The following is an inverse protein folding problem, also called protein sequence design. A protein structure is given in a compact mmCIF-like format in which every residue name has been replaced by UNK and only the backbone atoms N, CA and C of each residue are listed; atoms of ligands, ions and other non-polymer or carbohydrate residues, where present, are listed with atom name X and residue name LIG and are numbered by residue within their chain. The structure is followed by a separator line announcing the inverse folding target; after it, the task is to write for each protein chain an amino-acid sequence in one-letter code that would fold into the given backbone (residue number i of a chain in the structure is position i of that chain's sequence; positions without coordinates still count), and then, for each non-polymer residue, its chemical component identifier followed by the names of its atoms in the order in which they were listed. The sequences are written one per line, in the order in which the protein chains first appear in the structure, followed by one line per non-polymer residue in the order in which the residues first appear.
data_IF_037298043191
#
_entry.id   IF_037298043191
#
_cell.length_a   1.000
_cell.length_b   1.000
_cell.length_c   1.000
_cell.angle_alpha   90.00
_cell.angle_beta   90.00
_cell.angle_gamma   90.00
#
_symmetry.space_group_name_H-M   'P 1'
#
loop_
_entity.id
_entity.type
_entity.pdbx_description
1 polymer ?
#
# COMPACT_ATOMS: atom_id res chain seq x y z
N UNK A 1 -7.58 -0.36 -14.22
CA UNK A 1 -8.61 0.24 -13.60
C UNK A 1 -9.53 -0.20 -13.65
N UNK A 2 -10.54 -0.31 -14.54
CA UNK A 2 -11.66 -1.17 -14.53
C UNK A 2 -11.88 -2.68 -13.43
N UNK A 3 -10.64 -3.04 -13.81
CA UNK A 3 -10.38 -4.55 -13.16
C UNK A 3 -10.01 -4.41 -11.96
N UNK A 4 -9.14 -3.53 -11.81
CA UNK A 4 -8.43 -3.32 -10.23
C UNK A 4 -9.54 -2.66 -9.29
N UNK A 5 -10.50 -2.01 -9.56
CA UNK A 5 -11.52 -1.36 -9.10
C UNK A 5 -12.23 -2.50 -8.73
N UNK A 6 -13.14 -2.99 -9.67
CA UNK A 6 -13.82 -4.46 -9.50
C UNK A 6 -13.49 -5.94 -8.69
N UNK A 7 -12.52 -5.61 -8.98
CA UNK A 7 -11.40 -6.45 -7.69
C UNK A 7 -11.26 -6.13 -6.41
N UNK A 8 -11.74 -4.51 -5.86
CA UNK A 8 -10.93 -3.81 -5.00
C UNK A 8 -12.44 -4.09 -4.10
N UNK A 9 -14.02 -3.75 -5.12
CA UNK A 9 -15.24 -4.08 -4.87
C UNK A 9 -15.27 -5.28 -4.06
N UNK A 10 -14.86 -6.73 -5.09
CA UNK A 10 -15.37 -7.67 -4.71
C UNK A 10 -14.39 -8.26 -3.10
N UNK A 11 -13.24 -7.79 -3.49
CA UNK A 11 -12.47 -8.29 -2.11
C UNK A 11 -12.95 -7.43 -0.73
N UNK A 12 -13.43 -6.56 -1.06
CA UNK A 12 -13.99 -5.12 -0.18
C UNK A 12 -15.64 -6.19 0.44
N UNK A 13 -15.86 -7.13 -0.26
CA UNK A 13 -16.97 -7.23 -0.33
C UNK A 13 -17.23 -8.71 0.87
N UNK A 14 -15.73 -9.17 0.15
CA UNK A 14 -15.53 -10.88 1.15
C UNK A 14 -15.35 -10.10 2.60
N UNK A 15 -14.57 -9.19 2.16
CA UNK A 15 -13.86 -8.62 3.57
C UNK A 15 -15.46 -8.32 4.38
N UNK A 16 -16.27 -7.67 4.16
CA UNK A 16 -17.02 -7.39 5.03
C UNK A 16 -18.07 -8.53 5.45
N UNK A 17 -18.22 -9.54 4.34
CA UNK A 17 -19.02 -10.84 4.95
C UNK A 17 -17.88 -11.71 5.71
N UNK A 18 -16.58 -11.47 6.17
CA UNK A 18 -15.51 -12.13 7.18
C UNK A 18 -15.14 -13.14 6.31
N UNK A 19 -15.45 -13.08 4.87
CA UNK A 19 -15.28 -14.56 4.06
C UNK A 19 -13.29 -14.90 4.00
N UNK A 20 -12.75 -13.78 4.69
CA UNK A 20 -11.19 -13.85 4.39
C UNK A 20 -10.55 -14.51 5.65
N UNK A 21 -11.17 -14.49 6.61
CA UNK A 21 -10.07 -14.72 7.52
C UNK A 21 -9.80 -15.75 7.72
N UNK A 22 -9.75 -17.22 7.06
CA UNK A 22 -9.00 -18.16 7.46
C UNK A 22 -7.87 -18.21 6.25
N UNK A 23 -7.78 -17.65 5.16
CA UNK A 23 -6.87 -17.35 4.28
C UNK A 23 -5.50 -16.13 4.65
N UNK A 24 -6.71 -15.28 5.70
CA UNK A 24 -5.90 -13.99 6.18
C UNK A 24 -4.93 -14.71 7.30
N UNK A 25 -5.35 -15.57 8.28
CA UNK A 25 -4.29 -16.47 9.15
C UNK A 25 -3.66 -17.28 9.05
N UNK A 26 -3.91 -18.08 8.20
CA UNK A 26 -3.11 -18.79 7.40
C UNK A 26 -1.85 -18.92 6.63
N UNK A 27 -1.96 -17.64 5.70
CA UNK A 27 -1.24 -16.75 4.87
C UNK A 27 -0.06 -15.69 5.76
N UNK A 28 -0.69 -15.26 7.19
CA UNK A 28 0.76 -14.58 7.77
C UNK A 28 1.34 -15.52 8.73
N UNK A 29 0.67 -16.76 8.90
CA UNK A 29 1.38 -17.95 9.20
C UNK A 29 2.72 -18.54 8.50
N UNK A 30 2.28 -18.53 7.52
CA UNK A 30 2.87 -19.26 6.28
C UNK A 30 3.95 -18.28 6.19
N UNK A 31 3.82 -17.11 5.72
CA UNK A 31 5.07 -16.37 5.60
C UNK A 31 5.50 -16.01 6.60
N UNK A 32 5.24 -16.16 8.09
CA UNK A 32 5.81 -15.86 9.27
C UNK A 32 6.76 -17.24 9.48
N UNK A 33 6.85 -18.15 9.06
CA UNK A 33 7.45 -19.54 9.13
C UNK A 33 8.50 -19.46 7.68
N UNK A 34 8.36 -19.12 6.94
CA UNK A 34 9.32 -18.63 5.40
C UNK A 34 10.13 -17.47 5.98
N UNK A 35 10.06 -16.20 6.42
CA UNK A 35 10.75 -14.82 6.78
C UNK A 35 11.29 -15.33 8.10
N UNK A 36 12.90 -15.45 7.88
CA UNK A 36 13.39 -15.02 9.31
C UNK A 36 13.53 -14.38 10.30
N UNK A 37 13.40 -14.31 11.81
CA UNK A 37 12.85 -13.45 12.58
C UNK A 37 14.71 -12.23 12.83
N UNK A 38 15.64 -12.65 12.62
CA UNK A 38 16.61 -12.04 11.99
C UNK A 38 16.58 -10.83 10.95
N UNK A 39 15.38 -10.82 9.97
CA UNK A 39 15.16 -10.03 8.68
C UNK A 39 13.94 -9.06 9.43
N UNK A 40 13.19 -8.90 10.34
CA UNK A 40 12.07 -8.45 11.00
C UNK A 40 12.39 -6.78 11.30
N UNK A 41 14.19 -6.96 11.82
CA UNK A 41 14.41 -5.41 12.01
C UNK A 41 14.83 -4.33 10.88
N UNK A 42 15.49 -5.15 9.72
CA UNK A 42 15.82 -4.96 8.34
C UNK A 42 14.09 -4.65 7.54
N UNK A 43 12.85 -5.59 7.68
CA UNK A 43 11.70 -5.05 7.09
C UNK A 43 11.16 -4.01 7.78
N UNK A 44 11.26 -3.85 9.34
CA UNK A 44 10.50 -2.85 9.65
C UNK A 44 11.15 -1.61 9.41
N UNK A 45 12.82 -1.60 8.74
CA UNK A 45 13.55 -0.04 8.30
C UNK A 45 12.79 -0.06 7.11
N UNK A 46 13.20 -0.95 6.32
CA UNK A 46 12.36 -0.67 4.75
C UNK A 46 11.33 -0.56 4.74
N UNK A 47 9.65 -0.51 6.01
CA UNK A 47 8.77 -0.45 5.83
C UNK A 47 8.48 1.31 6.11
N UNK A 48 9.55 1.98 6.63
CA UNK A 48 9.46 3.22 6.39
C UNK A 48 9.38 4.23 5.31
N UNK A 49 9.91 3.05 4.36
CA UNK A 49 9.78 4.13 2.72
C UNK A 49 8.02 3.93 2.64
N UNK A 50 7.39 3.02 3.10
CA UNK A 50 5.58 3.10 2.89
C UNK A 50 4.80 3.75 3.43
N UNK A 51 5.54 4.99 4.24
CA UNK A 51 4.48 5.72 5.19
C UNK A 51 4.10 6.74 4.89
N UNK A 52 3.19 7.16 5.44
CA UNK A 52 2.50 8.53 4.65
C UNK A 52 3.65 9.47 4.53
N UNK A 53 4.18 10.07 5.78
CA UNK A 53 5.65 11.28 5.25
C UNK A 53 6.32 10.79 4.27
N UNK A 54 6.68 9.46 4.02
CA UNK A 54 7.96 9.50 2.90
C UNK A 54 6.49 9.34 1.69
N UNK A 55 5.68 8.37 1.71
CA UNK A 55 5.17 8.37 0.01
C UNK A 55 4.62 9.50 -0.65
N UNK A 56 4.10 10.33 0.43
CA UNK A 56 3.34 11.95 0.09
C UNK A 56 4.01 12.61 -0.37
N UNK A 57 5.53 13.14 0.25
CA UNK A 57 6.82 13.60 -0.67
C UNK A 57 7.01 13.17 -1.71
N UNK A 58 7.23 11.84 -1.75
CA UNK A 58 7.61 11.04 -3.00
C UNK A 58 6.93 11.46 -4.18
N UNK A 59 5.46 11.23 -3.80
CA UNK A 59 4.57 11.50 -4.94
C UNK A 59 4.46 12.74 -5.67
N UNK A 60 4.60 13.61 -4.18
CA UNK A 60 5.10 15.39 -5.10
C UNK A 60 5.99 15.18 -6.06
N UNK A 61 6.77 15.26 -5.65
CA UNK A 61 8.48 15.47 -6.08
C UNK A 61 8.30 14.42 -7.23
N UNK A 62 8.26 13.19 -7.45
CA UNK A 62 7.70 12.40 -8.61
C UNK A 62 6.98 13.46 -9.87
N UNK A 63 5.59 13.60 -9.22
CA UNK A 63 4.98 14.12 -10.42
C UNK A 63 5.47 15.67 -10.47
N UNK A 64 5.69 16.29 -9.78
CA UNK A 64 6.62 17.66 -10.15
C UNK A 64 7.55 17.30 -11.04
N UNK A 65 8.42 16.75 -10.76
CA UNK A 65 9.51 16.15 -11.87
C UNK A 65 9.11 15.97 -12.68
N UNK A 66 8.74 15.11 -13.01
CA UNK A 66 7.80 14.04 -14.08
C UNK A 66 7.14 15.37 -15.60
N UNK A 67 6.18 16.33 -14.66
CA UNK A 67 4.96 17.07 -15.34
C UNK A 67 5.39 18.12 -15.29
N UNK A 68 6.23 18.80 -14.92
CA UNK A 68 6.49 20.47 -14.68
C UNK A 68 6.06 21.53 -14.67
N UNK A 69 4.32 21.02 -14.28
CA UNK A 69 3.00 21.52 -14.01
C UNK A 69 2.21 21.54 -12.87
N UNK A 70 1.96 22.71 -12.21
CA UNK A 70 1.38 22.29 -11.13
C UNK A 70 -0.08 22.00 -10.98
N UNK A 71 -0.66 22.20 -12.12
CA UNK A 71 -2.33 21.34 -11.72
C UNK A 71 -2.21 20.74 -12.15
N UNK A 72 -1.28 19.91 -12.85
CA UNK A 72 -1.02 18.04 -13.29
C UNK A 72 -0.45 17.58 -12.15
N UNK A 73 0.12 18.22 -11.44
CA UNK A 73 0.46 17.93 -10.00
C UNK A 73 -0.44 17.68 -8.99
N UNK A 74 -1.31 18.74 -8.67
CA UNK A 74 -2.51 19.08 -7.74
C UNK A 74 -3.04 18.08 -8.33
N UNK A 75 -3.66 17.96 -9.61
CA UNK A 75 -4.67 16.61 -9.96
C UNK A 75 -4.61 15.33 -9.64
N UNK A 76 -2.70 15.00 -9.79
CA UNK A 76 -2.34 13.42 -9.44
C UNK A 76 -2.37 13.44 -7.99
N UNK A 77 -2.16 14.72 -7.21
CA UNK A 77 -1.87 14.54 -5.59
C UNK A 77 -3.65 14.78 -5.02
N UNK A 78 -4.29 15.40 -5.70
CA UNK A 78 -5.78 15.04 -5.48
C UNK A 78 -6.47 13.45 -5.54
N UNK A 79 -6.02 12.97 -6.53
CA UNK A 79 -6.12 11.48 -6.41
C UNK A 79 -5.69 10.20 -5.36
N UNK A 80 -4.53 10.70 -5.19
CA UNK A 80 -3.52 10.03 -4.13
C UNK A 80 -4.41 10.36 -3.18
N UNK A 81 -4.79 11.64 -2.37
CA UNK A 81 -5.63 12.14 -1.13
C UNK A 81 -6.86 11.44 -1.07
N UNK A 82 -7.50 11.65 -2.21
CA UNK A 82 -8.86 10.73 -2.37
C UNK A 82 -9.01 9.01 -1.59
N UNK A 83 -7.94 8.66 -2.63
CA UNK A 83 -7.33 6.92 -1.92
C UNK A 83 -7.13 6.73 -0.71
N UNK A 84 -6.16 7.90 0.01
CA UNK A 84 -5.68 7.72 1.57
C UNK A 84 -7.39 8.44 2.29
N UNK A 85 -8.61 8.79 1.74
CA UNK A 85 -9.81 8.98 2.09
C UNK A 85 -10.41 7.71 2.46
N UNK A 86 -10.08 6.84 0.59
CA UNK A 86 -10.47 5.73 0.90
C UNK A 86 -10.39 4.06 1.82
N UNK A 87 -8.65 4.89 2.23
CA UNK A 87 -8.17 4.27 3.38
C UNK A 87 -9.25 4.14 4.53
N UNK A 88 -8.99 5.04 5.43
CA UNK A 88 -9.18 5.76 6.10
C UNK A 88 -10.94 5.67 6.51
N UNK A 89 -12.08 5.77 5.03
CA UNK A 89 -13.22 5.28 5.24
C UNK A 89 -13.08 3.73 5.90
N UNK A 90 -12.56 3.32 5.17
CA UNK A 90 -12.10 1.51 4.99
C UNK A 90 -12.15 1.19 6.72
N UNK A 91 -11.37 2.02 7.25
CA UNK A 91 -10.21 1.87 8.63
C UNK A 91 -11.61 2.17 9.59
N UNK A 92 -12.29 2.86 9.33
CA UNK A 92 -13.22 3.32 10.55
C UNK A 92 -14.48 2.57 10.09
N UNK A 93 -14.94 1.97 8.98
CA UNK A 93 -16.66 1.41 9.24
C UNK A 93 -16.53 0.34 8.68
N UNK A 94 -15.51 -0.28 8.50
CA UNK A 94 -15.18 -1.65 7.94
C UNK A 94 -14.80 -2.80 9.03
N UNK A 95 -15.27 -3.46 9.75
CA UNK A 95 -15.25 -4.21 10.68
C UNK A 95 -14.25 -5.58 10.12
N UNK A 96 -12.73 -4.85 10.30
CA UNK A 96 -11.63 -6.06 10.17
C UNK A 96 -10.68 -6.07 10.74
N UNK A 97 -10.30 -6.74 12.23
CA UNK A 97 -9.58 -6.10 13.14
C UNK A 97 -8.17 -6.64 12.71
N UNK A 98 -7.52 -5.85 13.37
CA UNK A 98 -5.82 -5.54 13.47
C UNK A 98 -5.11 -7.18 13.77
N UNK A 99 -4.02 -7.84 13.30
CA UNK A 99 -3.60 -9.33 13.61
C UNK A 99 -2.99 -9.01 15.13
N UNK A 100 -3.55 -10.09 16.04
CA UNK A 100 -3.38 -10.03 17.29
C UNK A 100 -2.18 -9.94 17.61
N UNK A 101 -1.60 -9.58 18.77
CA UNK A 101 0.03 -9.61 19.46
C UNK A 101 0.77 -10.33 19.09
N UNK A 102 0.27 -11.96 19.00
CA UNK A 102 0.94 -12.71 18.93
C UNK A 102 2.05 -13.31 17.31
N UNK A 103 1.00 -12.40 16.62
CA UNK A 103 1.85 -12.29 15.56
C UNK A 103 2.66 -10.87 14.74
N UNK A 104 2.52 -9.99 15.94
CA UNK A 104 3.32 -8.74 16.14
C UNK A 104 5.24 -9.09 15.79
N UNK A 105 5.84 -8.64 14.85
CA UNK A 105 6.96 -8.86 14.50
C UNK A 105 7.66 -7.01 14.11
N UNK A 106 6.99 -6.47 14.51
CA UNK A 106 7.53 -5.65 14.02
C UNK A 106 8.52 -4.36 15.48
N UNK A 107 9.98 -4.10 14.50
CA UNK A 107 10.81 -4.09 16.02
C UNK A 107 11.07 -2.76 15.78
N UNK A 108 10.48 -1.33 15.20
CA UNK A 108 11.22 -0.17 15.36
C UNK A 108 10.79 0.69 16.68
N UNK A 109 11.34 1.39 17.84
CA UNK A 109 10.83 1.88 18.58
C UNK A 109 11.00 3.34 18.00
N UNK A 110 10.66 3.71 16.59
CA UNK A 110 10.54 4.74 15.77
C UNK A 110 9.16 4.80 15.17
N UNK A 111 8.12 5.63 15.33
CA UNK A 111 7.28 5.92 14.97
C UNK A 111 6.76 6.80 14.35
N UNK A 112 6.12 7.32 12.67
CA UNK A 112 5.80 8.77 12.33
C UNK A 112 4.38 9.01 13.26
N UNK A 113 4.33 10.45 13.16
CA UNK A 113 3.07 10.98 14.12
C UNK A 113 1.64 10.18 13.56
N UNK A 114 1.63 9.98 12.23
CA UNK A 114 0.72 9.44 11.68
C UNK A 114 0.46 7.75 11.82
N UNK A 115 1.54 7.31 12.33
CA UNK A 115 1.92 6.05 13.10
C UNK A 115 0.35 5.85 14.48
N UNK A 116 -0.05 6.46 15.13
CA UNK A 116 -0.72 6.83 16.52
C UNK A 116 -1.79 6.46 15.95
N UNK A 117 -2.66 7.17 14.77
CA UNK A 117 -4.09 6.64 14.63
C UNK A 117 -4.31 4.98 14.40
N UNK A 118 -4.61 4.70 15.33
CA UNK A 118 -5.67 3.42 15.47
C UNK A 118 -7.17 3.39 15.64
N UNK A 119 -7.76 3.05 14.63
CA UNK A 119 -9.08 2.32 14.57
C UNK A 119 -9.55 1.21 15.50
N UNK A 120 -8.37 0.30 15.29
CA UNK A 120 -8.65 -1.08 15.84
C UNK A 120 -9.12 -1.83 14.49
N UNK A 121 -9.15 -1.37 13.17
CA UNK A 121 -9.10 -2.26 11.89
C UNK A 121 -7.95 -1.70 11.55
N UNK A 122 -7.54 -3.32 10.41
CA UNK A 122 -6.33 -2.73 9.38
C UNK A 122 -6.76 -3.06 7.99
N UNK A 123 -8.24 -3.01 7.36
CA UNK A 123 -8.55 -2.40 6.22
C UNK A 123 -9.07 -1.06 5.50
N UNK A 124 -8.49 -0.99 4.35
CA UNK A 124 -7.21 -1.63 3.45
C UNK A 124 -5.94 -1.06 3.87
N UNK A 125 -5.06 -1.78 3.65
CA UNK A 125 -3.81 -1.44 4.23
C UNK A 125 -2.78 0.05 3.34
N UNK A 126 -3.00 1.00 4.24
CA UNK A 126 -2.15 2.16 3.18
C UNK A 126 -0.76 1.83 2.45
N UNK A 127 -0.13 1.26 3.86
CA UNK A 127 0.97 1.22 2.96
C UNK A 127 1.29 0.27 1.55
N UNK A 128 0.42 -0.56 1.39
CA UNK A 128 0.20 -1.39 0.17
C UNK A 128 -0.45 -0.06 -0.73
N UNK A 129 -1.48 0.73 -0.71
CA UNK A 129 -1.99 1.23 -1.34
C UNK A 129 -1.09 2.32 -1.75
N UNK A 130 -0.13 3.18 -1.04
CA UNK A 130 0.90 4.56 -1.49
C UNK A 130 2.00 3.56 -2.04
N UNK A 131 2.28 2.89 -1.97
CA UNK A 131 3.30 1.64 -2.87
C UNK A 131 3.23 1.49 -4.17
N UNK A 132 1.96 1.27 -4.19
CA UNK A 132 1.05 0.59 -5.47
C UNK A 132 0.94 1.54 -5.79
N UNK A 133 0.71 2.52 -5.67
CA UNK A 133 -0.23 3.79 -6.38
C UNK A 133 1.51 4.26 -7.06
N UNK A 134 2.52 4.96 -6.36
CA UNK A 134 3.41 5.01 -6.80
C UNK A 134 4.66 4.30 -7.91
N UNK A 135 4.26 2.92 -7.74
CA UNK A 135 4.46 2.09 -8.19
C UNK A 135 4.09 2.07 -9.72
N UNK A 136 2.75 1.80 -9.81
CA UNK A 136 2.01 2.27 -11.40
C UNK A 136 1.90 3.43 -11.69
N UNK A 137 2.39 4.73 -10.97
CA UNK A 137 2.14 6.14 -11.36
C UNK A 137 3.46 6.13 -11.97
N UNK A 138 4.91 5.59 -11.72
CA UNK A 138 5.91 5.57 -12.38
C UNK A 138 6.60 4.70 -13.18
N UNK A 139 5.61 3.74 -13.40
CA UNK A 139 6.21 2.53 -14.06
C UNK A 139 6.46 2.78 -15.79
N UNK A 140 5.15 3.65 -16.18
CA UNK A 140 5.46 4.29 -17.27
C UNK A 140 6.85 5.37 -17.93
N UNK A 141 7.13 5.94 -16.72
CA UNK A 141 7.92 6.75 -16.88
C UNK A 141 9.90 5.87 -16.38
N UNK A 142 9.69 4.59 -16.60
CA UNK A 142 10.72 3.98 -16.52
C UNK A 142 11.34 3.21 -17.83
N UNK A 143 12.30 3.67 -18.36
CA UNK A 143 12.56 2.83 -19.51
C UNK A 143 13.37 1.51 -19.45
N UNK A 144 14.13 1.76 -18.66
CA UNK A 144 15.33 0.43 -18.62
C UNK A 144 14.59 -0.88 -17.82
N UNK A 145 15.24 -1.68 -18.29
CA UNK A 145 14.54 -3.08 -17.53
C UNK A 145 14.93 -3.30 -15.92
N UNK A 146 16.22 -3.31 -15.45
CA UNK A 146 16.80 -3.32 -14.18
C UNK A 146 16.00 -2.69 -13.34
N UNK A 147 15.49 -0.95 -13.79
CA UNK A 147 14.53 -0.10 -12.48
C UNK A 147 13.25 -0.54 -12.61
N UNK A 148 12.99 -1.23 -13.82
CA UNK A 148 11.88 -1.85 -13.84
C UNK A 148 11.84 -2.86 -13.08
N UNK A 149 12.25 -4.08 -13.13
CA UNK A 149 12.86 -4.88 -12.06
C UNK A 149 12.96 -4.73 -10.39
N UNK A 150 13.39 -3.65 -10.73
CA UNK A 150 13.97 -3.15 -8.72
C UNK A 150 12.71 -2.73 -8.31
N UNK A 151 11.76 -1.95 -9.19
CA UNK A 151 10.57 -1.63 -9.05
C UNK A 151 9.36 -2.45 -8.37
N UNK A 152 9.45 -3.75 -8.70
CA UNK A 152 8.58 -4.73 -9.01
C UNK A 152 8.79 -5.65 -7.90
N UNK A 153 10.21 -5.83 -7.43
CA UNK A 153 10.98 -6.16 -6.22
C UNK A 153 10.57 -5.62 -5.16
N UNK A 154 10.98 -4.33 -4.89
CA UNK A 154 10.71 -3.15 -3.99
C UNK A 154 8.91 -3.27 -3.74
N UNK A 155 7.86 -3.32 -4.56
CA UNK A 155 7.18 -3.24 -4.27
C UNK A 155 6.54 -4.69 -3.57
N UNK A 156 6.84 -5.87 -3.88
CA UNK A 156 6.98 -7.41 -3.79
C UNK A 156 7.21 -7.36 -2.07
N UNK A 157 8.43 -6.62 -1.99
CA UNK A 157 9.03 -7.02 -0.50
C UNK A 157 8.36 -6.01 0.65
N UNK A 158 8.00 -5.02 0.03
CA UNK A 158 6.91 -4.07 0.90
C UNK A 158 5.89 -4.46 1.18
N UNK A 159 4.83 -4.90 0.06
CA UNK A 159 3.22 -6.34 0.33
C UNK A 159 3.66 -6.86 1.57
N UNK A 160 4.78 -8.06 1.01
CA UNK A 160 5.23 -9.22 1.72
C UNK A 160 5.51 -8.96 3.12
N UNK A 161 6.38 -7.78 3.41
CA UNK A 161 6.19 -7.25 4.75
C UNK A 161 5.63 -6.65 5.79
N UNK A 162 4.22 -6.18 4.97
CA UNK A 162 3.33 -5.79 6.03
C UNK A 162 2.76 -6.99 6.61
N UNK A 163 2.59 -8.21 5.73
CA UNK A 163 1.94 -9.57 6.27
C UNK A 163 3.20 -10.25 7.14
N UNK A 164 4.26 -10.30 6.75
CA UNK A 164 5.23 -10.97 7.43
C UNK A 164 5.56 -10.45 9.22
N UNK A 165 5.11 -8.91 8.86
CA UNK A 165 5.95 -8.32 10.13
C UNK A 165 4.49 -8.40 11.08
N UNK A 166 3.24 -9.04 10.56
CA UNK A 166 2.05 -9.09 11.70
C UNK A 166 1.17 -7.27 11.71
N UNK A 167 1.82 -6.57 10.77
CA UNK A 167 0.66 -4.72 10.91
C UNK A 167 -0.14 -5.37 9.58
N UNK A 168 -0.39 -6.31 9.05
CA UNK A 168 -1.63 -6.35 8.27
C UNK A 168 -1.62 -7.66 7.75
N UNK A 169 -3.35 -8.05 7.44
CA UNK A 169 -3.78 -9.39 7.05
C UNK A 169 -3.29 -8.96 5.14
N UNK A 170 -3.29 -10.68 4.59
CA UNK A 170 -3.37 -10.31 3.08
C UNK A 170 -4.34 -10.12 2.54
N UNK A 171 -5.42 -9.50 3.29
CA UNK A 171 -6.72 -9.44 2.55
C UNK A 171 -6.29 -7.56 2.59
N UNK A 172 -6.21 -7.29 3.49
CA UNK A 172 -5.51 -6.01 3.73
C UNK A 172 -4.52 -5.43 2.80
N UNK A 173 -3.47 -5.96 2.43
CA UNK A 173 -2.58 -5.66 1.10
C UNK A 173 -2.97 -5.42 0.22
N UNK A 174 -3.38 -6.73 -0.66
CA UNK A 174 -4.27 -6.94 -1.50
C UNK A 174 -5.67 -6.05 -1.73
N UNK A 175 -6.38 -5.51 -0.63
CA UNK A 175 -7.37 -4.40 -1.03
C UNK A 175 -6.52 -3.54 -1.39
N UNK A 176 -5.92 -2.54 -0.09
CA UNK A 176 -4.74 -1.46 -0.68
C UNK A 176 -4.09 -1.70 -1.69
N UNK A 177 -3.20 -3.05 -2.02
CA UNK A 177 -2.72 -3.17 -3.49
C UNK A 177 -3.78 -2.41 -4.59
N UNK A 178 -4.64 -3.20 -4.69
CA UNK A 178 -5.73 -2.96 -5.33
C UNK A 178 -6.29 -1.91 -5.53
N UNK A 179 -6.33 -1.27 -4.58
CA UNK A 179 -6.89 0.83 -4.67
C UNK A 179 -5.61 1.40 -5.24
N UNK A 180 -4.43 1.14 -4.85
CA UNK A 180 -3.83 1.93 -5.57
C UNK A 180 -2.97 1.62 -6.91
N UNK A 181 -3.54 0.38 -7.34
CA UNK A 181 -3.35 -0.11 -8.98
C UNK A 181 -4.30 0.78 -9.34
N UNK A 182 -5.32 0.82 -9.20
CA UNK A 182 -7.15 1.48 -10.29
C UNK A 182 -6.31 3.15 -9.85
N UNK A 183 -6.51 3.85 -8.63
CA UNK A 183 -6.22 4.81 -8.85
C UNK A 183 -4.81 5.77 -9.12
N UNK A 184 -3.78 4.93 -8.85
CA UNK A 184 -2.03 5.54 -9.98
C UNK A 184 -2.28 5.20 -11.45
N UNK A 185 -3.40 4.24 -11.53
CA UNK A 185 -3.69 3.78 -13.42
C UNK A 185 -4.59 5.39 -13.77
N UNK A 186 -5.32 5.63 -12.85
CA UNK A 186 -5.71 6.93 -13.14
C UNK A 186 -4.68 8.11 -13.18
N UNK A 187 -3.83 8.54 -12.32
CA UNK A 187 -2.72 9.44 -12.25
C UNK A 187 -2.07 9.63 -13.40
N UNK A 188 -1.90 8.30 -13.93
CA UNK A 188 -1.09 8.04 -15.35
C UNK A 188 -1.39 8.91 -16.59
N UNK A 189 -2.87 8.56 -16.77
CA UNK A 189 -3.94 8.99 -17.57
C UNK A 189 -3.97 10.58 -17.68
N UNK A 190 -4.56 11.34 -16.20
CA UNK A 190 -4.76 12.58 -16.17
C UNK A 190 -3.88 13.10 -15.29
N UNK A 191 -3.40 14.55 -16.01
CA UNK A 191 -3.81 15.20 -16.86
C UNK A 191 -2.56 14.68 -18.05
N UNK A 192 -2.83 13.44 -19.21
CA UNK A 192 -2.38 13.29 -20.05
C UNK A 192 -1.05 13.49 -20.40
N UNK A 193 0.01 12.88 -19.54
CA UNK A 193 1.62 12.41 -20.11
C UNK A 193 1.99 12.70 -21.72
N UNK A 194 2.22 14.52 -22.05
CA UNK A 194 3.28 13.64 -22.70
C UNK A 194 4.77 13.69 -22.29
N UNK A 195 5.10 12.12 -23.01
CA UNK A 195 6.10 12.00 -22.87
C UNK A 195 7.08 12.90 -23.54
#
# INVERSE_FOLDING_TARGET
MRIAAAMFGLLSLAVILGSTGPVDVWTTGYLQNLVPRSWDTGLSVFSLAGSFEVTTILVGVVVWRARKDWRKTAAVIAIYLAGMGIEFWGKTFLYHPNPPVPYHRYQLPFAFPTSGVDTGNSYPSGHSYRTMFLAVLTWPMIKRREYRIGLAVYTAVMLVSRVSLGEHWISDVAGGGLLGAALGKIGTIYPKVKA
#
